data_IF_405590968831
#
_entry.id   IF_405590968831
#
_cell.length_a   1.000
_cell.length_b   1.000
_cell.length_c   1.000
_cell.angle_alpha   90.00
_cell.angle_beta   90.00
_cell.angle_gamma   90.00
#
_symmetry.space_group_name_H-M   'P 1'
#
loop_
_entity.id
_entity.type
_entity.pdbx_description
1 polymer ?
#
# COMPACT_ATOMS: atom_id res chain seq x y z
N UNK A 1 -7.02 29.95 0.43
CA UNK A 1 -7.62 29.11 -0.85
C UNK A 1 -9.32 29.23 -0.89
N UNK A 2 -10.14 29.29 0.22
CA UNK A 2 -11.35 29.28 0.06
C UNK A 2 -11.47 30.90 0.31
N UNK A 3 -13.24 31.48 -0.26
CA UNK A 3 -13.88 32.14 0.19
C UNK A 3 -14.19 32.31 1.91
N UNK A 4 -14.53 33.12 2.35
CA UNK A 4 -14.58 33.07 3.91
C UNK A 4 -15.84 33.33 4.39
N UNK A 5 -16.68 33.15 3.53
CA UNK A 5 -18.52 33.01 3.83
C UNK A 5 -18.08 31.49 3.74
N UNK A 6 -17.55 30.54 3.27
CA UNK A 6 -17.78 29.30 2.89
C UNK A 6 -16.72 28.51 3.97
N UNK A 7 -15.77 29.20 4.91
CA UNK A 7 -15.53 28.15 6.06
C UNK A 7 -16.44 26.68 6.29
N UNK A 8 -16.85 27.05 7.15
CA UNK A 8 -18.36 26.06 8.01
C UNK A 8 -18.24 25.50 6.97
N UNK A 9 -18.54 25.44 5.68
CA UNK A 9 -19.18 24.51 5.07
C UNK A 9 -17.62 23.57 4.39
N UNK A 10 -16.62 24.11 4.18
CA UNK A 10 -15.44 23.30 3.74
C UNK A 10 -15.10 22.81 4.76
N UNK A 11 -15.54 22.93 6.28
CA UNK A 11 -15.31 22.12 7.28
C UNK A 11 -15.88 21.07 7.34
N UNK A 12 -17.27 21.31 7.21
CA UNK A 12 -18.31 19.95 6.81
C UNK A 12 -17.85 18.80 6.11
N UNK A 13 -17.46 19.72 4.85
CA UNK A 13 -17.10 18.73 3.43
C UNK A 13 -15.96 17.93 4.21
N UNK A 14 -14.86 18.36 4.72
CA UNK A 14 -14.14 17.54 5.25
C UNK A 14 -14.25 16.60 6.47
N UNK A 15 -15.07 16.57 7.26
CA UNK A 15 -15.43 15.61 8.02
C UNK A 15 -15.84 14.64 7.46
N UNK A 16 -17.49 14.98 6.84
CA UNK A 16 -18.11 13.91 5.67
C UNK A 16 -17.23 12.80 5.16
N UNK A 17 -15.99 13.92 4.67
CA UNK A 17 -14.95 12.73 3.90
C UNK A 17 -14.07 12.08 4.45
N UNK A 18 -14.06 12.56 5.91
CA UNK A 18 -13.33 11.55 6.79
C UNK A 18 -14.03 9.99 7.26
N UNK A 19 -15.17 10.31 7.58
CA UNK A 19 -16.68 9.09 7.52
C UNK A 19 -16.34 8.44 6.15
N UNK A 20 -16.81 8.97 5.03
CA UNK A 20 -16.16 8.44 3.74
C UNK A 20 -14.93 7.59 3.44
N UNK A 21 -13.94 8.23 4.00
CA UNK A 21 -12.53 7.26 4.34
C UNK A 21 -12.80 5.86 4.78
N UNK A 22 -13.31 6.31 6.13
CA UNK A 22 -13.54 5.08 7.01
C UNK A 22 -14.58 4.26 6.33
N UNK A 23 -15.72 4.40 5.58
CA UNK A 23 -16.77 3.42 5.19
C UNK A 23 -15.88 2.53 4.22
N UNK A 24 -15.15 3.52 2.94
CA UNK A 24 -13.92 2.96 2.00
C UNK A 24 -13.44 1.69 2.63
N UNK A 25 -12.75 2.09 3.61
CA UNK A 25 -11.92 0.88 4.28
C UNK A 25 -12.21 -0.30 4.82
N UNK A 26 -13.79 -0.05 5.43
CA UNK A 26 -14.82 -1.18 5.52
C UNK A 26 -15.09 -1.92 4.45
N UNK A 27 -15.24 -1.43 3.49
CA UNK A 27 -15.73 -1.76 2.52
C UNK A 27 -14.88 -2.66 1.72
N UNK A 28 -13.49 -2.16 1.68
CA UNK A 28 -12.42 -2.96 0.80
C UNK A 28 -12.49 -3.97 1.79
N UNK A 29 -12.13 -3.77 3.19
CA UNK A 29 -11.66 -5.13 3.64
C UNK A 29 -12.81 -6.10 4.11
N UNK A 30 -14.05 -5.99 3.81
CA UNK A 30 -14.87 -6.32 4.14
C UNK A 30 -14.66 -7.57 2.29
N UNK A 31 -14.73 -6.98 1.24
CA UNK A 31 -14.54 -7.34 -0.14
C UNK A 31 -13.19 -7.88 -0.58
N UNK A 32 -12.69 -7.38 0.39
CA UNK A 32 -11.22 -8.45 -0.13
C UNK A 32 -10.86 -9.27 1.27
N UNK A 33 -11.65 -9.12 1.86
CA UNK A 33 -11.37 -10.17 3.58
C UNK A 33 -12.31 -11.29 3.49
N UNK A 34 -13.54 -11.67 2.72
CA UNK A 34 -14.92 -12.24 2.81
C UNK A 34 -15.01 -12.79 2.34
N UNK A 35 -15.84 -14.37 2.38
CA UNK A 35 -16.48 -14.70 1.19
C UNK A 35 -17.70 -13.72 0.62
N UNK A 36 -18.30 -12.98 0.23
CA UNK A 36 -19.41 -12.34 -0.12
C UNK A 36 -20.48 -13.06 -0.59
N UNK A 37 -21.53 -13.49 -0.76
CA UNK A 37 -22.69 -13.73 -1.52
C UNK A 37 -22.71 -12.53 -3.00
N UNK A 38 -23.56 -13.01 -3.65
CA UNK A 38 -23.50 -11.84 -4.57
C UNK A 38 -24.45 -10.38 -4.24
N UNK A 39 -25.36 -11.05 -3.58
CA UNK A 39 -26.22 -9.87 -2.88
C UNK A 39 -25.44 -8.54 -1.82
N UNK A 40 -24.66 -9.13 -1.57
CA UNK A 40 -24.20 -8.13 -0.67
C UNK A 40 -22.63 -7.56 -1.50
N UNK A 41 -22.16 -8.12 -1.96
CA UNK A 41 -21.08 -7.46 -3.63
C UNK A 41 -21.79 -6.79 -3.84
N UNK A 42 -23.17 -6.74 -4.52
CA UNK A 42 -23.67 -5.73 -5.23
C UNK A 42 -24.17 -4.37 -4.15
N UNK A 43 -24.16 -4.57 -2.98
CA UNK A 43 -24.42 -3.64 -1.91
C UNK A 43 -23.42 -3.30 -1.61
N UNK A 44 -22.23 -3.42 -1.21
CA UNK A 44 -20.83 -3.03 -1.15
C UNK A 44 -20.38 -2.22 -2.15
N UNK A 45 -20.72 -2.53 -3.26
CA UNK A 45 -20.07 -2.11 -4.73
C UNK A 45 -21.72 -0.25 -5.15
N UNK A 46 -22.62 -0.78 -4.72
CA UNK A 46 -23.36 0.31 -4.64
C UNK A 46 -22.96 1.60 -3.23
N UNK A 47 -22.56 1.01 -2.48
CA UNK A 47 -22.03 1.87 -1.16
C UNK A 47 -20.72 2.41 -1.50
N UNK A 48 -19.66 1.77 -2.49
CA UNK A 48 -18.59 2.32 -3.14
C UNK A 48 -18.84 3.07 -4.24
N UNK A 49 -19.80 2.78 -4.94
CA UNK A 49 -19.86 4.14 -6.20
C UNK A 49 -20.48 5.80 -5.29
N UNK A 50 -21.38 5.08 -3.97
CA UNK A 50 -22.00 6.36 -3.67
C UNK A 50 -20.63 7.11 -2.99
N UNK A 51 -19.72 6.75 -2.45
CA UNK A 51 -18.35 7.19 -2.13
C UNK A 51 -17.63 8.04 -3.08
N UNK A 52 -17.55 7.21 -4.04
CA UNK A 52 -16.70 8.04 -4.84
C UNK A 52 -17.15 9.12 -5.62
N UNK A 53 -18.99 9.26 -6.06
CA UNK A 53 -19.63 9.90 -6.48
C UNK A 53 -19.59 11.79 -4.92
N UNK A 54 -19.29 10.81 -4.39
CA UNK A 54 -19.70 11.70 -3.16
C UNK A 54 -18.20 12.39 -3.03
N UNK A 55 -17.09 11.66 -3.32
CA UNK A 55 -15.67 12.56 -3.66
C UNK A 55 -15.84 13.54 -4.67
N UNK A 56 -16.55 13.13 -6.23
CA UNK A 56 -16.29 13.45 -7.21
C UNK A 56 -17.20 14.98 -6.62
N UNK A 57 -18.51 14.83 -6.58
CA UNK A 57 -19.45 16.36 -5.72
C UNK A 57 -18.56 17.08 -4.70
N UNK A 58 -17.66 16.74 -3.48
CA UNK A 58 -16.86 17.66 -2.92
C UNK A 58 -15.81 17.96 -3.42
N UNK A 59 -15.17 17.80 -4.61
CA UNK A 59 -14.13 18.31 -5.27
C UNK A 59 -14.29 19.28 -6.14
N UNK A 60 -15.86 19.33 -6.68
CA UNK A 60 -16.88 20.01 -7.70
C UNK A 60 -17.13 21.37 -7.02
N UNK A 61 -17.76 20.93 -5.03
CA UNK A 61 -18.13 21.92 -4.57
C UNK A 61 -17.06 23.17 -4.24
N UNK A 62 -15.96 22.44 -3.64
CA UNK A 62 -14.67 23.05 -2.96
C UNK A 62 -14.33 23.41 -4.25
N UNK A 63 -14.27 23.26 -4.93
CA UNK A 63 -13.78 23.97 -6.50
C UNK A 63 -14.50 25.37 -6.72
N UNK A 64 -15.68 25.51 -6.83
CA UNK A 64 -16.76 26.47 -6.90
C UNK A 64 -16.74 27.40 -5.82
N UNK A 65 -16.64 26.92 -4.70
CA UNK A 65 -16.06 27.50 -3.60
C UNK A 65 -14.77 28.60 -3.29
N UNK A 66 -14.04 28.09 -4.25
CA UNK A 66 -12.65 28.87 -4.04
C UNK A 66 -12.63 30.31 -4.58
N UNK A 67 -11.58 30.62 -4.12
CA UNK A 67 -11.68 32.06 -4.48
C UNK A 67 -10.86 32.03 -5.59
N UNK A 68 -10.18 31.45 -6.48
CA UNK A 68 -9.93 31.26 -7.58
C UNK A 68 -10.04 29.52 -8.28
N UNK A 69 -10.98 29.13 -9.14
CA UNK A 69 -10.96 28.06 -9.71
C UNK A 69 -9.30 27.64 -10.18
N UNK A 70 -8.88 28.52 -11.13
CA UNK A 70 -7.53 28.32 -11.29
C UNK A 70 -6.39 27.86 -9.72
N UNK A 71 -6.74 28.81 -8.97
CA UNK A 71 -5.81 28.57 -8.02
C UNK A 71 -6.40 26.89 -7.70
N UNK A 72 -7.33 26.68 -7.66
CA UNK A 72 -7.94 25.67 -6.61
C UNK A 72 -7.01 24.56 -7.72
N UNK A 73 -7.45 24.24 -9.13
CA UNK A 73 -6.66 23.71 -9.91
C UNK A 73 -5.16 23.09 -9.77
N UNK A 74 -4.52 24.44 -9.84
CA UNK A 74 -3.21 24.16 -9.63
C UNK A 74 -2.97 23.49 -8.17
N UNK A 75 -3.00 23.90 -7.45
CA UNK A 75 -3.23 23.11 -6.36
C UNK A 75 -3.35 22.10 -5.23
N UNK A 76 -4.61 21.17 -5.96
CA UNK A 76 -4.97 20.03 -6.12
C UNK A 76 -5.44 19.59 -7.45
N UNK A 77 -4.51 19.41 -8.22
CA UNK A 77 -4.60 18.97 -9.52
C UNK A 77 -4.77 17.10 -9.58
N UNK A 78 -4.09 16.63 -8.25
CA UNK A 78 -4.72 15.33 -7.94
C UNK A 78 -6.28 14.91 -7.32
N UNK A 79 -6.47 16.07 -6.79
CA UNK A 79 -8.23 15.52 -6.52
C UNK A 79 -9.11 15.85 -7.65
N UNK A 80 -8.32 17.09 -8.80
CA UNK A 80 -9.33 17.12 -10.00
C UNK A 80 -9.07 16.08 -11.04
N UNK A 81 -7.54 15.55 -10.79
CA UNK A 81 -7.54 14.19 -12.06
C UNK A 81 -8.52 13.12 -11.51
N UNK A 82 -8.45 12.34 -10.34
CA UNK A 82 -9.42 11.57 -9.46
C UNK A 82 -10.42 11.69 -10.26
N UNK A 83 -11.38 12.81 -10.03
CA UNK A 83 -12.26 13.59 -10.20
C UNK A 83 -13.16 13.00 -11.29
N UNK A 84 -12.40 13.44 -12.18
CA UNK A 84 -12.27 13.81 -13.72
C UNK A 84 -12.26 11.66 -14.20
N UNK A 85 -11.39 11.41 -13.81
CA UNK A 85 -11.11 9.57 -14.31
C UNK A 85 -12.44 9.06 -13.35
N UNK A 86 -13.32 9.43 -12.26
CA UNK A 86 -14.61 9.11 -11.84
C UNK A 86 -15.88 9.03 -13.07
N UNK A 87 -15.55 10.12 -13.30
CA UNK A 87 -16.67 11.38 -14.29
C UNK A 87 -16.35 10.62 -16.07
N UNK A 88 -14.93 10.63 -16.36
CA UNK A 88 -15.01 9.49 -17.92
C UNK A 88 -15.41 8.06 -17.36
N UNK A 89 -15.23 7.49 -16.69
CA UNK A 89 -15.47 6.22 -16.14
C UNK A 89 -16.56 5.89 -16.18
N UNK A 90 -17.96 6.59 -15.66
CA UNK A 90 -18.93 6.46 -15.09
C UNK A 90 -19.72 7.30 -16.66
N UNK A 91 -19.27 7.84 -17.08
CA UNK A 91 -19.54 8.22 -18.76
C UNK A 91 -19.60 7.34 -19.41
N UNK A 92 -18.91 6.57 -19.33
CA UNK A 92 -18.20 5.47 -20.56
C UNK A 92 -18.95 4.42 -20.05
N UNK A 93 -19.66 4.11 -18.70
CA UNK A 93 -20.34 2.71 -18.35
C UNK A 93 -21.79 3.23 -19.05
N UNK A 94 -22.29 4.36 -18.98
CA UNK A 94 -23.55 4.69 -19.27
C UNK A 94 -23.58 4.50 -20.69
N UNK A 95 -22.66 5.42 -21.72
CA UNK A 95 -22.91 5.06 -22.87
C UNK A 95 -22.33 3.44 -23.17
N UNK A 96 -22.16 2.60 -22.63
CA UNK A 96 -21.95 1.37 -23.41
C UNK A 96 -23.07 0.73 -22.68
N UNK A 97 -23.97 1.03 -21.52
CA UNK A 97 -25.09 -0.07 -21.64
C UNK A 97 -26.30 0.65 -21.78
N UNK A 98 -26.16 1.80 -21.91
CA UNK A 98 -27.38 3.01 -22.90
C UNK A 98 -27.39 2.47 -24.49
N UNK A 99 -26.24 1.89 -24.96
CA UNK A 99 -26.84 1.02 -26.23
C UNK A 99 -27.48 -0.19 -26.39
N UNK A 100 -28.39 0.12 -26.88
CA UNK A 100 -29.08 -1.30 -27.20
C UNK A 100 -28.72 -2.38 -28.59
N UNK A 101 -27.44 -1.50 -29.03
CA UNK A 101 -27.41 -2.06 -30.15
C UNK A 101 -25.91 -2.97 -29.97
N UNK A 102 -25.17 -2.62 -28.34
CA UNK A 102 -23.37 -3.39 -27.92
C UNK A 102 -24.11 -5.46 -27.48
N UNK A 103 -25.42 -5.50 -27.35
CA UNK A 103 -25.93 -6.17 -27.18
C UNK A 103 -26.10 -7.41 -28.08
N UNK A 104 -26.50 -6.87 -29.31
CA UNK A 104 -25.89 -7.83 -30.49
C UNK A 104 -25.01 -7.95 -31.40
N UNK A 105 -23.88 -6.82 -31.05
CA UNK A 105 -22.72 -7.52 -31.63
C UNK A 105 -21.61 -8.49 -30.67
N UNK A 106 -21.65 -7.75 -29.63
CA UNK A 106 -20.62 -8.59 -28.45
C UNK A 106 -21.12 -9.10 -27.32
N UNK A 107 -20.89 -11.04 -27.82
CA UNK A 107 -21.64 -12.01 -26.88
C UNK A 107 -21.24 -11.85 -25.48
N UNK A 108 -22.14 -12.38 -24.57
CA UNK A 108 -21.96 -11.97 -23.15
C UNK A 108 -20.70 -12.32 -22.47
N UNK A 109 -19.75 -13.10 -22.98
CA UNK A 109 -18.96 -13.12 -22.61
C UNK A 109 -17.48 -12.24 -22.16
N UNK A 110 -17.77 -11.08 -23.24
CA UNK A 110 -17.52 -9.50 -23.18
C UNK A 110 -18.01 -8.71 -22.10
N UNK A 111 -18.96 -9.22 -22.18
CA UNK A 111 -19.77 -7.97 -20.97
C UNK A 111 -19.16 -8.69 -19.54
N UNK A 112 -19.26 -9.73 -19.24
CA UNK A 112 -18.78 -9.70 -18.14
C UNK A 112 -17.71 -9.18 -17.67
N UNK A 113 -16.43 -9.89 -18.77
CA UNK A 113 -14.76 -9.08 -18.92
C UNK A 113 -14.85 -7.32 -18.65
N UNK A 114 -15.66 -6.47 -19.22
CA UNK A 114 -15.77 -5.65 -19.18
C UNK A 114 -16.66 -4.85 -18.14
N UNK A 115 -17.57 -5.45 -17.46
CA UNK A 115 -17.66 -5.11 -15.89
C UNK A 115 -16.40 -5.41 -15.28
N UNK A 116 -15.66 -6.82 -15.02
CA UNK A 116 -14.83 -7.11 -14.19
C UNK A 116 -14.10 -5.83 -14.29
N UNK A 117 -13.24 -5.25 -15.11
CA UNK A 117 -12.45 -4.23 -15.89
C UNK A 117 -12.78 -3.09 -15.14
N UNK A 118 -14.32 -2.56 -15.31
CA UNK A 118 -15.03 -1.30 -14.05
C UNK A 118 -14.76 -1.20 -12.81
N UNK A 119 -15.19 -2.89 -12.18
CA UNK A 119 -14.74 -2.88 -10.91
C UNK A 119 -13.55 -2.43 -10.58
N UNK A 120 -12.68 -2.83 -10.94
CA UNK A 120 -10.99 -3.15 -10.48
C UNK A 120 -10.81 -1.62 -10.62
N UNK A 121 -11.23 -0.96 -11.77
CA UNK A 121 -11.03 0.51 -11.79
C UNK A 121 -11.42 1.06 -10.98
N UNK A 122 -12.95 0.79 -10.45
CA UNK A 122 -13.19 1.76 -9.23
C UNK A 122 -12.41 1.62 -7.85
N UNK A 123 -11.98 0.30 -7.77
CA UNK A 123 -11.15 0.01 -6.44
C UNK A 123 -10.37 0.20 -6.56
N UNK A 124 -9.24 0.43 -7.45
CA UNK A 124 -7.93 0.76 -7.47
C UNK A 124 -8.34 2.72 -7.30
N UNK A 125 -9.05 3.54 -7.92
CA UNK A 125 -9.97 4.76 -7.73
C UNK A 125 -9.98 5.26 -6.24
N UNK A 126 -10.72 4.17 -5.63
CA UNK A 126 -11.07 3.70 -4.53
C UNK A 126 -9.59 4.24 -3.23
N UNK A 127 -9.20 3.00 -3.88
CA UNK A 127 -7.52 2.91 -2.95
C UNK A 127 -6.96 4.49 -3.00
N UNK A 128 -6.80 4.91 -4.20
CA UNK A 128 -6.09 6.08 -4.51
C UNK A 128 -6.45 7.08 -3.57
N UNK A 129 -7.98 7.33 -3.77
CA UNK A 129 -8.61 8.33 -2.67
C UNK A 129 -8.44 8.69 -1.45
N UNK A 130 -8.30 7.32 -0.65
CA UNK A 130 -7.84 6.24 0.77
C UNK A 130 -6.59 6.96 0.91
N UNK A 131 -5.75 6.49 -0.07
CA UNK A 131 -4.31 6.93 0.30
C UNK A 131 -3.97 8.23 -0.02
N UNK A 132 -4.61 8.82 -0.83
CA UNK A 132 -4.63 10.94 -0.15
C UNK A 132 -5.51 11.17 0.81
N UNK A 133 -6.73 11.07 1.34
CA UNK A 133 -6.27 11.11 2.54
C UNK A 133 -5.85 11.01 3.90
N UNK A 134 -5.41 9.26 3.80
CA UNK A 134 -4.46 9.37 5.02
C UNK A 134 -3.13 10.34 5.09
N UNK A 135 -3.03 10.55 3.74
CA UNK A 135 -1.63 11.80 3.54
C UNK A 135 -2.01 13.33 4.19
N UNK A 136 -3.20 13.42 4.19
CA UNK A 136 -4.11 14.37 4.84
C UNK A 136 -4.30 14.91 6.29
N UNK A 137 -4.36 13.52 6.80
CA UNK A 137 -4.90 13.25 8.10
C UNK A 137 -3.41 13.25 8.33
N UNK A 138 -2.45 12.41 8.07
CA UNK A 138 -0.99 12.79 8.81
C UNK A 138 -0.85 13.87 8.81
N UNK A 139 -0.60 14.98 7.69
CA UNK A 139 -0.34 15.86 8.25
C UNK A 139 -1.21 17.17 8.84
N UNK A 140 -1.72 16.65 9.46
CA UNK A 140 -3.03 16.94 10.58
C UNK A 140 -2.50 16.83 12.25
N UNK A 141 -1.56 15.47 12.18
CA UNK A 141 -1.15 14.83 13.37
C UNK A 141 -0.07 15.09 13.52
N UNK A 142 0.86 15.78 12.51
CA UNK A 142 2.28 16.11 12.50
C UNK A 142 2.03 17.18 13.26
N UNK A 143 1.52 17.98 13.97
CA UNK A 143 1.42 19.13 15.02
C UNK A 143 1.44 18.71 16.27
N UNK A 144 1.85 16.77 16.73
CA UNK A 144 1.85 16.39 18.08
C UNK A 144 3.64 16.39 18.48
N UNK A 145 3.96 17.03 19.19
CA UNK A 145 5.25 16.96 19.35
C UNK A 145 5.75 15.45 19.97
N UNK A 146 6.32 14.08 19.48
CA UNK A 146 6.48 13.37 19.96
C UNK A 146 8.13 13.03 19.98
N UNK A 147 8.64 12.52 21.05
CA UNK A 147 10.53 12.15 20.55
C UNK A 147 10.00 10.97 19.51
N UNK A 148 11.53 11.19 18.95
CA UNK A 148 11.47 9.83 17.38
C UNK A 148 11.29 8.85 17.96
N UNK A 149 12.04 8.55 18.67
CA UNK A 149 11.92 6.77 19.36
C UNK A 149 10.17 6.59 20.04
N UNK A 150 8.95 7.32 20.37
CA UNK A 150 7.95 6.96 21.01
C UNK A 150 6.96 6.94 19.48
N UNK A 151 7.82 7.92 18.42
CA UNK A 151 7.03 7.83 16.86
C UNK A 151 7.42 6.49 16.10
N UNK A 152 8.50 5.89 16.22
CA UNK A 152 8.88 4.64 15.71
C UNK A 152 8.32 3.66 16.26
N UNK A 153 8.45 3.58 17.97
CA UNK A 153 7.59 2.68 18.71
C UNK A 153 6.35 2.15 18.15
N UNK A 154 5.47 3.76 18.21
CA UNK A 154 4.00 3.54 17.95
C UNK A 154 3.67 3.34 16.54
N UNK A 155 4.46 3.48 15.85
CA UNK A 155 3.77 3.19 14.08
C UNK A 155 4.39 1.53 13.72
N UNK A 156 5.76 1.31 14.29
CA UNK A 156 5.43 -0.26 14.18
C UNK A 156 4.46 -0.95 15.04
N UNK A 157 4.39 -0.76 16.08
CA UNK A 157 3.05 -0.96 16.59
C UNK A 157 1.56 -1.13 15.96
N UNK A 158 1.15 0.06 15.10
CA UNK A 158 0.24 0.15 14.73
C UNK A 158 0.20 -0.80 13.30
N UNK A 159 1.47 -0.74 12.43
CA UNK A 159 1.56 -1.59 11.53
C UNK A 159 1.25 -2.81 11.84
N UNK A 160 1.39 -3.19 12.93
CA UNK A 160 1.77 -5.02 13.33
C UNK A 160 0.22 -5.20 14.16
N UNK A 161 -0.48 -4.57 14.25
CA UNK A 161 -1.90 -4.78 15.18
C UNK A 161 -2.81 -4.78 13.75
N UNK A 162 -2.23 -3.84 12.59
CA UNK A 162 -3.06 -3.72 11.66
C UNK A 162 -2.90 -4.97 10.72
N UNK A 163 -1.75 -5.49 10.56
CA UNK A 163 -0.97 -6.45 9.85
C UNK A 163 -1.91 -7.31 10.44
N UNK A 164 -2.18 -7.70 11.62
CA UNK A 164 -2.36 -8.93 12.58
C UNK A 164 -4.07 -9.00 12.65
N UNK A 165 -4.68 -7.76 12.15
CA UNK A 165 -6.21 -7.82 11.62
C UNK A 165 -6.25 -8.13 10.40
N UNK A 166 -5.41 -8.10 9.52
CA UNK A 166 -5.74 -8.21 7.69
C UNK A 166 -5.14 -10.08 7.67
N UNK A 167 -4.58 -10.50 8.91
CA UNK A 167 -4.24 -11.90 8.59
C UNK A 167 -5.10 -12.57 9.08
N UNK A 168 -5.93 -11.99 10.21
CA UNK A 168 -7.43 -13.03 10.90
C UNK A 168 -8.61 -12.42 9.59
N UNK A 169 -8.28 -12.33 8.70
CA UNK A 169 -9.54 -11.88 7.48
C UNK A 169 -9.93 -13.64 6.90
N UNK A 170 -11.04 -14.20 6.63
CA UNK A 170 -11.15 -15.55 6.55
C UNK A 170 -10.66 -15.65 5.15
N UNK A 171 -10.17 -14.92 4.14
CA UNK A 171 -9.35 -15.42 2.96
C UNK A 171 -8.10 -15.10 3.57
N UNK A 172 -7.51 -14.49 4.43
CA UNK A 172 -5.70 -14.61 4.12
C UNK A 172 -5.90 -16.04 4.40
N UNK A 173 -6.03 -17.17 4.88
CA UNK A 173 -5.69 -18.50 4.99
C UNK A 173 -6.22 -19.13 3.58
N UNK A 174 -5.74 -20.49 3.43
CA UNK A 174 -6.43 -21.06 2.44
C UNK A 174 -7.20 -21.65 3.34
N UNK A 175 -8.19 -22.33 2.24
CA UNK A 175 -9.68 -22.71 2.63
C UNK A 175 -9.62 -24.17 3.61
N UNK A 176 -10.32 -23.88 4.98
CA UNK A 176 -10.51 -24.98 6.05
C UNK A 176 -9.34 -24.82 6.83
N UNK A 177 -8.61 -23.97 6.74
CA UNK A 177 -7.46 -23.44 7.20
C UNK A 177 -7.86 -22.19 8.77
N UNK A 178 -7.41 -22.33 10.35
CA UNK A 178 -7.56 -21.65 11.28
C UNK A 178 -6.57 -20.93 11.37
N UNK A 179 -6.12 -19.73 11.17
CA UNK A 179 -5.20 -19.09 12.48
C UNK A 179 -5.43 -18.14 13.60
N UNK A 180 -5.01 -18.76 14.22
CA UNK A 180 -4.89 -18.32 15.83
C UNK A 180 -4.75 -16.81 16.11
N UNK A 181 -5.23 -15.80 17.06
CA UNK A 181 -4.98 -14.69 16.57
C UNK A 181 -3.58 -14.65 17.53
N UNK A 182 -2.60 -15.44 18.20
CA UNK A 182 -1.35 -15.45 18.97
C UNK A 182 -0.72 -15.38 17.49
N UNK A 183 -1.09 -16.22 16.48
CA UNK A 183 -0.03 -17.35 15.55
C UNK A 183 0.01 -15.65 14.33
N UNK A 184 -1.29 -15.31 14.10
CA UNK A 184 -1.62 -14.03 13.21
C UNK A 184 -0.65 -12.78 13.94
N UNK A 185 -0.43 -12.48 15.07
CA UNK A 185 0.14 -11.49 15.77
C UNK A 185 1.46 -11.77 15.92
N UNK A 186 1.88 -12.89 15.92
CA UNK A 186 3.17 -13.69 15.68
C UNK A 186 4.01 -13.30 13.91
N UNK A 187 2.99 -13.47 13.47
CA UNK A 187 3.96 -13.91 11.89
C UNK A 187 3.58 -12.11 11.64
N UNK A 188 2.56 -11.21 11.65
CA UNK A 188 2.66 -9.70 11.58
C UNK A 188 3.94 -9.61 12.32
N UNK A 189 4.11 -9.47 13.44
CA UNK A 189 5.27 -8.89 14.01
C UNK A 189 6.87 -9.42 13.02
N UNK A 190 6.64 -10.34 13.03
CA UNK A 190 8.08 -11.50 12.41
C UNK A 190 8.34 -10.79 10.81
N UNK A 191 6.74 -10.53 9.88
CA UNK A 191 7.28 -9.68 9.14
C UNK A 191 7.29 -8.70 9.00
N UNK A 192 6.59 -7.51 9.51
CA UNK A 192 6.82 -6.61 9.44
C UNK A 192 8.24 -5.91 10.33
N UNK A 193 9.28 -6.79 11.62
CA UNK A 193 10.26 -6.66 12.23
C UNK A 193 11.04 -7.06 11.22
N UNK A 194 10.86 -8.30 10.15
CA UNK A 194 12.25 -9.24 9.16
C UNK A 194 12.53 -9.62 9.77
N UNK A 195 12.14 -10.65 10.62
CA UNK A 195 12.95 -11.94 11.22
C UNK A 195 12.74 -12.63 10.90
N UNK A 196 11.76 -13.02 10.02
CA UNK A 196 12.19 -14.40 9.22
C UNK A 196 11.32 -15.88 9.93
N UNK A 197 10.89 -15.79 11.11
CA UNK A 197 10.78 -16.77 11.93
C UNK A 197 8.79 -17.18 11.78
N UNK A 198 8.56 -18.20 11.47
CA UNK A 198 7.25 -18.75 11.00
C UNK A 198 7.11 -19.39 11.90
N UNK A 199 5.65 -19.86 12.53
CA UNK A 199 4.70 -20.72 13.18
C UNK A 199 3.75 -21.79 12.72
N UNK A 200 3.55 -21.08 11.20
CA UNK A 200 3.12 -22.31 10.06
C UNK A 200 3.69 -21.73 9.19
N UNK A 201 3.29 -22.55 8.08
CA UNK A 201 3.90 -22.75 6.66
C UNK A 201 3.44 -21.37 5.81
N UNK A 202 3.87 -20.50 5.14
CA UNK A 202 3.90 -19.46 4.78
C UNK A 202 3.60 -19.57 3.07
N UNK A 203 4.03 -20.76 2.67
CA UNK A 203 3.66 -20.94 1.63
C UNK A 203 2.58 -21.77 0.93
N UNK A 204 1.84 -22.66 2.08
CA UNK A 204 1.10 -23.28 2.15
C UNK A 204 -0.19 -23.16 2.88
N UNK A 205 -0.01 -22.59 3.92
CA UNK A 205 -1.25 -21.79 5.00
C UNK A 205 -1.84 -20.81 4.32
N UNK A 206 -0.69 -19.83 4.36
CA UNK A 206 -1.48 -18.65 3.80
C UNK A 206 -2.41 -18.41 2.20
N UNK A 207 -3.19 -18.03 2.09
CA UNK A 207 -3.80 -17.59 0.49
C UNK A 207 -2.56 -17.09 -0.13
N UNK A 208 -2.80 -16.80 -1.22
CA UNK A 208 -2.12 -15.62 -2.27
C UNK A 208 -2.58 -13.89 -1.39
N UNK A 209 -3.34 -13.70 -1.07
CA UNK A 209 -3.78 -13.01 -0.16
C UNK A 209 -2.87 -12.50 1.37
N UNK A 210 -3.12 -13.53 1.54
CA UNK A 210 -2.29 -13.50 3.24
C UNK A 210 -1.10 -13.33 2.69
N UNK A 211 -0.21 -13.78 2.01
CA UNK A 211 0.86 -13.97 1.22
C UNK A 211 1.37 -12.68 0.70
N UNK A 212 0.29 -11.77 0.23
CA UNK A 212 0.68 -10.31 -0.39
C UNK A 212 0.59 -9.77 0.69
N UNK A 213 -0.27 -9.96 1.77
CA UNK A 213 -0.01 -8.79 3.12
C UNK A 213 0.78 -8.88 3.60
N UNK A 214 1.33 -10.35 3.94
CA UNK A 214 2.88 -10.65 4.42
C UNK A 214 4.00 -9.90 4.10
N UNK A 215 4.23 -9.95 2.35
CA UNK A 215 4.78 -9.06 1.70
C UNK A 215 4.84 -7.95 2.02
N UNK A 216 3.54 -7.24 2.20
CA UNK A 216 3.53 -5.97 2.33
C UNK A 216 3.94 -5.29 3.46
N UNK A 217 3.49 -6.30 4.50
CA UNK A 217 4.48 -5.64 5.87
C UNK A 217 5.98 -5.82 5.80
N UNK A 218 6.37 -6.88 5.36
CA UNK A 218 8.12 -6.68 5.05
C UNK A 218 8.05 -5.99 4.26
N UNK A 219 7.83 -4.93 3.32
CA UNK A 219 8.34 -4.16 2.47
C UNK A 219 8.12 -2.96 4.01
N UNK A 220 7.37 -2.34 3.98
CA UNK A 220 6.69 -1.52 4.95
C UNK A 220 8.20 -1.58 6.33
N UNK A 221 8.35 -2.76 6.54
CA UNK A 221 9.33 -2.85 7.75
C UNK A 221 10.40 -2.43 7.27
N UNK A 222 11.11 -3.18 6.35
CA UNK A 222 12.11 -3.15 5.50
C UNK A 222 12.61 -1.49 5.21
N UNK A 223 11.71 -1.21 4.52
CA UNK A 223 11.81 0.50 4.43
C UNK A 223 11.85 1.30 5.34
N UNK A 224 11.46 1.20 6.74
CA UNK A 224 11.10 1.74 7.90
C UNK A 224 12.89 1.57 8.10
N UNK A 225 13.56 0.33 8.45
CA UNK A 225 14.40 0.04 9.58
C UNK A 225 15.49 0.96 8.61
N UNK A 226 15.65 0.13 6.85
CA UNK A 226 16.90 1.39 6.20
C UNK A 226 16.61 2.68 6.44
N UNK A 227 15.51 3.43 6.42
CA UNK A 227 15.31 4.79 6.58
C UNK A 227 15.86 5.51 7.53
N UNK A 228 15.47 4.57 8.99
CA UNK A 228 16.18 4.94 10.25
C UNK A 228 17.26 4.78 10.19
N UNK A 229 17.87 3.62 9.77
CA UNK A 229 19.00 3.55 9.99
C UNK A 229 20.25 5.01 9.52
N UNK A 230 19.52 4.79 8.28
CA UNK A 230 20.19 5.87 7.71
C UNK A 230 20.51 7.27 8.14
N UNK A 231 18.95 7.69 8.55
CA UNK A 231 19.32 8.76 9.36
C UNK A 231 19.95 8.88 10.64
N UNK A 232 19.83 7.86 11.67
CA UNK A 232 20.89 7.83 12.87
C UNK A 232 22.11 7.77 12.39
N UNK A 233 22.89 6.95 11.00
CA UNK A 233 23.81 7.22 10.65
C UNK A 233 24.84 8.77 10.13
N UNK A 234 23.67 9.28 9.71
CA UNK A 234 23.77 10.58 9.15
C UNK A 234 24.02 11.34 10.11
N UNK A 235 23.14 11.39 11.80
CA UNK A 235 23.39 11.82 12.36
C UNK A 235 24.75 11.86 13.65
N UNK A 236 24.73 10.53 13.47
CA UNK A 236 26.26 10.15 14.16
C UNK A 236 27.73 10.46 13.54
N UNK A 237 27.41 11.09 11.78
CA UNK A 237 28.45 11.34 11.00
C UNK A 237 28.62 13.53 11.67
N UNK A 238 27.85 13.65 11.95
CA UNK A 238 27.44 15.44 12.20
C UNK A 238 27.96 15.18 13.89
N UNK A 239 29.29 15.75 13.75
CA UNK A 239 29.81 15.97 15.42
C UNK A 239 29.57 17.45 15.79
N UNK A 240 27.96 17.19 15.81
CA UNK A 240 27.52 18.93 16.16
C UNK A 240 27.41 19.10 17.79
N UNK A 241 28.63 20.47 18.33
CA UNK A 241 29.32 20.75 19.53
C UNK A 241 27.89 21.08 19.80
N UNK A 242 27.64 20.84 21.10
CA UNK A 242 26.64 21.54 21.76
C UNK A 242 26.44 23.37 22.05
N UNK A 243 26.97 23.88 21.92
CA UNK A 243 27.11 25.03 21.95
C UNK A 243 26.27 25.83 20.62
N UNK A 244 26.36 25.41 19.22
CA UNK A 244 25.60 25.73 18.14
C UNK A 244 23.82 25.13 18.10
N UNK A 245 23.13 24.29 19.25
CA UNK A 245 21.94 23.27 18.92
C UNK A 245 20.80 24.34 18.96
N UNK A 246 21.58 25.77 20.33
CA UNK A 246 20.20 26.68 20.60
C UNK A 246 19.66 27.73 19.35
N UNK A 247 20.79 28.43 18.73
CA UNK A 247 19.99 28.99 17.64
C UNK A 247 19.84 28.42 16.18
N UNK A 248 20.16 27.10 16.47
CA UNK A 248 20.21 26.37 14.85
C UNK A 248 18.82 25.39 15.31
N UNK A 249 18.35 25.21 16.29
CA UNK A 249 17.17 24.00 16.68
C UNK A 249 15.54 23.99 15.79
N UNK A 250 15.69 25.62 15.49
CA UNK A 250 14.69 25.61 14.16
C UNK A 250 14.80 25.53 12.79
N UNK A 251 15.92 25.66 12.57
CA UNK A 251 16.50 25.83 11.42
C UNK A 251 16.62 24.20 10.51
N UNK A 252 17.58 23.38 11.50
CA UNK A 252 17.64 21.74 11.74
C UNK A 252 16.79 21.33 12.03
N UNK A 253 15.88 21.68 11.90
CA UNK A 253 14.25 20.76 12.43
C UNK A 253 13.61 20.85 10.57
N UNK A 254 13.36 21.92 10.32
CA UNK A 254 13.27 21.71 8.65
C UNK A 254 13.90 21.44 7.77
N UNK A 255 15.35 21.26 7.91
CA UNK A 255 16.22 20.89 7.54
C UNK A 255 16.40 19.48 7.23
N UNK A 256 15.96 18.46 8.20
CA UNK A 256 15.98 17.68 9.11
C UNK A 256 14.94 16.97 8.02
N UNK A 257 13.65 17.67 8.56
CA UNK A 257 12.41 16.76 8.05
C UNK A 257 12.58 16.79 6.21
N UNK A 258 12.90 18.00 5.20
CA UNK A 258 13.54 17.51 3.95
C UNK A 258 14.10 16.39 3.92
N UNK A 259 15.13 16.36 4.54
CA UNK A 259 16.12 15.41 4.46
C UNK A 259 15.58 14.01 4.58
N UNK A 260 15.32 13.52 5.51
CA UNK A 260 14.15 12.33 5.56
C UNK A 260 13.31 12.50 4.49
N UNK A 261 12.58 12.90 4.18
CA UNK A 261 11.83 12.60 2.89
C UNK A 261 12.63 12.38 1.72
N UNK A 262 13.64 12.82 1.67
CA UNK A 262 14.54 12.76 0.77
C UNK A 262 15.34 11.49 0.21
N UNK A 263 15.92 11.17 1.66
CA UNK A 263 16.23 9.71 1.92
C UNK A 263 14.74 8.83 2.01
N UNK A 264 14.12 8.74 2.65
CA UNK A 264 12.94 8.02 2.68
C UNK A 264 12.61 7.80 0.70
N UNK A 265 12.57 8.50 -0.14
CA UNK A 265 12.02 8.93 -1.67
C UNK A 265 13.40 7.97 -2.28
N UNK A 266 14.45 7.99 -1.83
CA UNK A 266 15.58 7.26 -2.19
C UNK A 266 15.92 5.89 -1.80
N UNK A 267 15.40 5.79 -0.55
CA UNK A 267 15.72 4.27 -0.12
C UNK A 267 14.16 3.58 -0.83
N UNK A 268 13.16 4.20 -1.07
CA UNK A 268 11.77 3.52 -1.74
C UNK A 268 12.95 3.46 -3.21
N UNK A 269 13.62 4.25 -4.18
CA UNK A 269 13.96 4.22 -5.42
C UNK A 269 14.22 3.47 -5.69
N UNK A 270 16.11 3.12 -4.57
CA UNK A 270 16.48 1.69 -4.82
C UNK A 270 16.15 0.51 -4.38
N UNK A 271 15.35 0.27 -3.08
CA UNK A 271 14.64 -0.57 -2.86
C UNK A 271 14.03 -1.17 -4.48
N UNK A 272 13.17 -0.47 -5.19
CA UNK A 272 12.38 -0.87 -5.65
C UNK A 272 13.32 -1.39 -6.93
N UNK A 273 14.35 -0.87 -6.99
CA UNK A 273 15.34 -0.70 -8.05
C UNK A 273 16.33 -2.28 -7.89
N UNK A 274 16.52 -2.54 -7.06
CA UNK A 274 16.71 -4.17 -6.39
C UNK A 274 16.05 -4.86 -6.60
N UNK A 275 14.61 -4.93 -6.08
CA UNK A 275 13.46 -5.59 -5.57
C UNK A 275 13.19 -6.27 -7.17
N UNK A 276 13.11 -4.91 -8.27
CA UNK A 276 12.57 -5.41 -9.75
C UNK A 276 13.78 -6.22 -10.48
N UNK A 277 14.98 -5.92 -10.24
CA UNK A 277 16.50 -6.77 -11.11
C UNK A 277 16.38 -8.06 -10.47
N UNK A 278 16.43 -7.85 -9.20
CA UNK A 278 16.06 -9.18 -8.49
C UNK A 278 15.12 -10.53 -8.66
N UNK A 279 13.83 -9.39 -8.81
CA UNK A 279 12.77 -10.79 -9.43
C UNK A 279 12.74 -11.32 -11.08
N UNK A 280 13.15 -10.11 -11.81
CA UNK A 280 13.50 -10.48 -12.84
C UNK A 280 14.79 -11.72 -12.80
N UNK A 281 15.55 -11.63 -12.47
CA UNK A 281 17.05 -12.54 -12.19
C UNK A 281 16.57 -14.17 -11.50
N UNK A 282 15.75 -14.01 -10.68
CA UNK A 282 14.96 -14.88 -10.23
C UNK A 282 14.27 -15.70 -11.10
N UNK A 283 13.15 -14.58 -11.92
CA UNK A 283 12.34 -15.21 -12.79
C UNK A 283 12.94 -16.18 -13.62
N UNK A 284 14.33 -15.84 -14.46
CA UNK A 284 14.75 -16.21 -15.16
C UNK A 284 16.00 -17.62 -14.58
N UNK A 285 16.51 -17.49 -13.65
CA UNK A 285 16.84 -18.52 -12.87
C UNK A 285 16.35 -19.98 -12.84
N UNK A 286 14.77 -19.56 -12.05
CA UNK A 286 14.15 -20.59 -11.51
C UNK A 286 13.42 -21.54 -12.88
N UNK A 287 14.29 -20.99 -14.27
CA UNK A 287 13.64 -21.63 -15.20
C UNK A 287 12.37 -22.28 -15.46
N UNK A 288 11.88 -22.43 -16.94
CA UNK A 288 10.58 -22.88 -16.70
C UNK A 288 9.96 -24.28 -16.25
N UNK A 289 10.90 -25.23 -15.50
CA UNK A 289 10.88 -26.17 -14.89
C UNK A 289 9.73 -26.05 -13.68
N UNK A 290 10.09 -24.80 -12.99
CA UNK A 290 9.75 -24.23 -11.88
C UNK A 290 8.11 -24.72 -11.84
N UNK A 291 7.32 -24.26 -12.78
CA UNK A 291 5.97 -24.17 -12.96
C UNK A 291 5.41 -23.16 -14.00
N UNK A 292 4.45 -22.79 -14.21
CA UNK A 292 3.33 -21.73 -14.60
C UNK A 292 4.19 -20.68 -14.70
N UNK A 293 4.23 -19.54 -15.70
CA UNK A 293 4.94 -18.52 -16.30
C UNK A 293 4.48 -17.54 -15.01
N UNK A 294 3.13 -17.58 -14.69
CA UNK A 294 2.43 -16.85 -13.42
C UNK A 294 2.99 -17.26 -12.09
N UNK A 295 3.20 -18.38 -11.42
CA UNK A 295 3.93 -18.74 -10.15
C UNK A 295 5.14 -18.68 -9.96
N UNK A 296 5.92 -18.92 -11.57
CA UNK A 296 7.09 -18.20 -11.56
C UNK A 296 7.49 -17.16 -11.12
N UNK A 297 6.50 -15.70 -11.69
CA UNK A 297 6.76 -14.77 -11.82
C UNK A 297 6.25 -14.11 -9.88
N UNK A 298 5.59 -14.69 -9.74
CA UNK A 298 4.85 -14.60 -8.66
C UNK A 298 6.07 -14.75 -6.92
N UNK A 299 7.01 -16.35 -7.21
CA UNK A 299 7.52 -16.51 -6.48
C UNK A 299 8.84 -15.31 -6.68
N UNK A 300 9.24 -15.40 -7.81
CA UNK A 300 10.43 -14.20 -8.48
C UNK A 300 10.59 -13.05 -7.43
N UNK A 301 8.94 -12.48 -7.46
CA UNK A 301 8.51 -11.20 -6.57
C UNK A 301 8.69 -11.98 -5.30
N UNK A 302 8.01 -12.28 -5.09
CA UNK A 302 8.08 -12.35 -3.44
C UNK A 302 9.19 -13.12 -2.43
N UNK A 303 10.01 -13.59 -3.13
CA UNK A 303 11.57 -13.84 -2.84
C UNK A 303 12.63 -12.79 -2.88
N UNK A 304 12.20 -11.69 -3.91
CA UNK A 304 12.95 -10.75 -4.50
C UNK A 304 12.94 -9.97 -3.39
N UNK A 305 11.73 -9.54 -2.53
CA UNK A 305 11.47 -8.53 -2.07
C UNK A 305 11.80 -8.96 -0.67
N UNK A 306 11.73 -9.81 -0.46
CA UNK A 306 12.08 -10.92 0.93
C UNK A 306 13.56 -10.86 1.65
N UNK A 307 14.47 -10.95 0.00
CA UNK A 307 15.94 -11.32 0.56
C UNK A 307 16.43 -10.09 0.32
N UNK A 308 15.93 -9.10 -0.55
CA UNK A 308 16.39 -7.60 -0.41
C UNK A 308 16.21 -7.10 1.16
N UNK A 309 14.88 -6.89 1.22
CA UNK A 309 14.28 -6.66 2.95
C UNK A 309 15.32 -7.56 4.14
N UNK A 310 15.48 -8.99 3.62
CA UNK A 310 16.47 -9.83 4.47
C UNK A 310 15.27 -10.18 5.60
N UNK A 311 14.29 -10.20 5.21
CA UNK A 311 13.38 -11.03 5.73
C UNK A 311 13.24 -12.45 6.23
N UNK A 312 13.79 -13.24 5.34
CA UNK A 312 13.89 -14.77 5.47
C UNK A 312 12.35 -15.78 5.11
N UNK A 313 11.06 -15.37 5.13
CA UNK A 313 10.15 -15.54 4.67
C UNK A 313 9.93 -15.98 3.11
N UNK A 314 9.81 -17.54 3.03
CA UNK A 314 9.87 -17.98 1.88
C UNK A 314 8.30 -18.66 1.56
N UNK A 315 7.95 -18.95 -0.13
CA UNK A 315 6.83 -19.40 -0.60
C UNK A 315 6.79 -21.14 -0.43
N UNK A 316 8.04 -21.56 -0.46
CA UNK A 316 8.60 -22.85 -0.06
C UNK A 316 8.86 -23.37 1.20
N UNK A 317 8.13 -24.72 1.74
CA UNK A 317 8.47 -25.02 3.06
C UNK A 317 9.57 -25.15 3.48
N UNK A 318 10.82 -25.89 2.98
CA UNK A 318 12.21 -25.54 2.81
C UNK A 318 12.69 -24.97 2.31
N UNK A 319 11.91 -23.76 2.21
CA UNK A 319 13.17 -22.62 2.10
C UNK A 319 13.59 -22.55 0.67
N UNK A 320 14.48 -22.42 0.04
CA UNK A 320 15.72 -22.25 -0.90
C UNK A 320 16.67 -24.00 -0.74
N UNK A 321 16.40 -24.64 0.13
CA UNK A 321 17.25 -26.45 0.17
C UNK A 321 16.65 -26.85 -1.21
N UNK A 322 15.86 -26.94 -1.74
CA UNK A 322 16.05 -27.67 -2.95
C UNK A 322 16.90 -27.45 -4.15
N UNK A 323 16.51 -25.83 -3.75
CA UNK A 323 17.52 -24.93 -4.98
C UNK A 323 19.18 -24.92 -4.79
N UNK A 324 19.43 -25.87 -3.50
CA UNK A 324 20.91 -25.95 -2.90
C UNK A 324 22.23 -26.19 -4.59
N UNK A 325 21.52 -26.79 -5.53
CA UNK A 325 22.38 -27.16 -6.45
C UNK A 325 22.28 -25.87 -7.40
N UNK A 326 21.50 -25.35 -7.60
CA UNK A 326 20.52 -23.87 -8.59
C UNK A 326 21.52 -22.63 -8.31
N UNK A 327 23.32 -22.62 -8.62
CA UNK A 327 23.90 -21.72 -8.10
C UNK A 327 23.17 -20.00 -8.85
N UNK A 328 23.02 -20.32 -9.66
CA UNK A 328 22.02 -18.67 -9.90
C UNK A 328 21.32 -18.29 -9.32
N UNK A 329 20.56 -18.95 -8.66
CA UNK A 329 19.34 -18.58 -7.61
C UNK A 329 19.86 -18.37 -6.31
N UNK A 330 21.14 -18.76 -6.09
CA UNK A 330 21.60 -18.68 -4.85
C UNK A 330 22.40 -17.26 -4.73
N UNK A 331 23.28 -17.10 -6.13
CA UNK A 331 23.84 -16.23 -6.19
C UNK A 331 23.18 -14.78 -6.39
N UNK A 332 22.10 -14.77 -6.38
CA UNK A 332 20.76 -13.49 -7.20
C UNK A 332 20.28 -13.47 -5.41
N UNK A 333 19.89 -14.15 -4.35
CA UNK A 333 19.54 -13.85 -3.44
C UNK A 333 20.67 -13.68 -2.17
N UNK A 334 21.60 -14.03 -2.80
CA UNK A 334 23.16 -13.58 -1.77
C UNK A 334 23.01 -12.15 -1.52
N UNK A 335 23.36 -11.83 -3.30
CA UNK A 335 23.54 -10.11 -3.77
C UNK A 335 22.85 -9.73 -2.97
N UNK A 336 21.27 -9.77 -2.92
CA UNK A 336 19.99 -8.98 -2.65
C UNK A 336 20.18 -9.00 -1.28
N UNK A 337 20.37 -9.80 -0.14
CA UNK A 337 20.66 -9.87 0.89
C UNK A 337 21.66 -9.03 1.82
N UNK A 338 23.15 -9.11 0.85
CA UNK A 338 24.09 -8.59 1.27
C UNK A 338 23.89 -6.69 0.46
N UNK A 339 23.20 -6.70 -0.14
CA UNK A 339 22.84 -5.49 -0.92
C UNK A 339 22.19 -4.28 0.21
N UNK A 340 20.90 -5.54 0.45
CA UNK A 340 19.84 -4.52 1.39
C UNK A 340 20.15 -4.20 2.86
N UNK A 341 21.14 -5.25 3.45
CA UNK A 341 21.80 -5.17 4.75
C UNK A 341 22.93 -4.03 4.20
N UNK A 342 23.54 -3.63 3.69
CA UNK A 342 24.31 -2.70 3.47
C UNK A 342 23.66 -0.91 4.20
N UNK A 343 22.59 -1.08 3.74
CA UNK A 343 22.23 0.37 4.63
C UNK A 343 21.95 1.52 3.05
#
# INVERSE_FOLDING_TARGET
MYRPRFFPVVKVLNWLLGVATVIVLISLSVEFGFYLTPREKQFLHRLDLLVVWFFALQVLIKMAVSRSVWEYLKSRWFDVLLMLLIVIQTTVLVRLMGFSLIRQYLGGESLIRLTQVYILVIQILLALTFVRQLVVLNRQIAGVKWHPSKVLLSSFLIIILLGTGLLLLPRSVNPGQHLSFLDALFTATSATCVTGLIVVDTGRFFSTQGQLIILFLIQIGGLGIMTYSSFFAYLLRRSVTLREQSLLGEILNVENLSLIRKMLAYTVLVTALFECLGALGLFFALGPDYGSPGSRLYSAIFHSISAFCNAGFSLHSDSFVPFQQRWPVLAILMTLIVVGGLG
#
